data_IF_954883447799
#
_entry.id   IF_954883447799
#
_cell.length_a   1.000
_cell.length_b   1.000
_cell.length_c   1.000
_cell.angle_alpha   90.00
_cell.angle_beta   90.00
_cell.angle_gamma   90.00
#
_symmetry.space_group_name_H-M   'P 1'
#
loop_
_entity.id
_entity.type
_entity.pdbx_description
1 polymer ?
#
# COMPACT_ATOMS: atom_id res chain seq x y z
N UNK A 1 -9.40 -6.63 -13.81
CA UNK A 1 -9.78 -6.40 -11.95
C UNK A 1 -9.04 -7.06 -11.07
N UNK A 2 -8.76 -6.74 -10.43
CA UNK A 2 -7.56 -7.16 -9.34
C UNK A 2 -8.88 -8.40 -8.15
N UNK A 3 -9.78 -8.34 -8.51
CA UNK A 3 -10.87 -9.00 -7.20
C UNK A 3 -10.76 -8.82 -5.71
N UNK A 4 -9.66 -8.12 -5.18
CA UNK A 4 -9.75 -7.83 -3.64
C UNK A 4 -8.66 -6.61 -3.48
N UNK A 5 -8.44 -6.22 -2.18
CA UNK A 5 -7.64 -5.31 -1.63
C UNK A 5 -6.10 -5.73 -1.98
N UNK A 6 -5.23 -4.53 -2.64
CA UNK A 6 -3.86 -5.09 -3.01
C UNK A 6 -2.84 -5.16 -1.56
N UNK A 7 -3.70 -4.42 -0.53
CA UNK A 7 -2.74 -4.77 0.93
C UNK A 7 -2.28 -5.63 1.40
N UNK A 8 -1.48 -5.85 1.24
CA UNK A 8 -0.94 -7.72 2.43
C UNK A 8 -0.09 -7.57 3.47
N UNK A 9 -0.21 -8.06 4.66
CA UNK A 9 -0.14 -8.42 5.55
C UNK A 9 1.19 -8.75 5.65
N UNK A 10 2.97 -8.06 6.61
CA UNK A 10 3.58 -8.39 6.67
C UNK A 10 4.16 -9.73 6.98
N UNK A 11 3.21 -10.48 7.60
CA UNK A 11 3.34 -12.12 8.10
C UNK A 11 2.23 -13.24 7.14
N UNK A 12 1.68 -12.57 5.37
CA UNK A 12 1.75 -12.93 4.88
C UNK A 12 2.49 -14.56 3.88
N UNK A 13 2.23 -15.49 3.99
CA UNK A 13 3.03 -16.38 3.68
C UNK A 13 3.70 -16.25 2.36
N UNK A 14 4.76 -16.77 1.60
CA UNK A 14 5.43 -16.72 0.57
C UNK A 14 4.89 -16.94 -0.58
N UNK A 15 4.29 -16.50 -1.84
CA UNK A 15 3.75 -16.26 -2.74
C UNK A 15 2.32 -15.74 -2.32
N UNK A 16 1.39 -15.08 -1.22
CA UNK A 16 0.72 -14.04 -0.81
C UNK A 16 0.94 -13.14 -0.73
N UNK A 17 2.44 -12.48 -0.53
CA UNK A 17 3.08 -11.61 -0.56
C UNK A 17 3.60 -10.56 -1.47
N UNK A 18 1.87 -10.75 -2.77
CA UNK A 18 2.15 -9.73 -3.66
C UNK A 18 1.24 -8.32 -3.59
N UNK A 19 1.78 -7.36 -4.05
CA UNK A 19 1.02 -6.53 -4.41
C UNK A 19 1.42 -5.07 -3.24
N UNK A 20 0.65 -4.10 -2.47
CA UNK A 20 1.34 -3.35 -1.51
C UNK A 20 1.29 -4.18 -0.64
N UNK A 21 2.78 -4.06 0.38
CA UNK A 21 3.23 -5.44 1.46
C UNK A 21 3.05 -4.01 2.84
N UNK A 22 1.87 -4.20 3.55
CA UNK A 22 1.82 -3.52 4.53
C UNK A 22 2.06 -1.94 4.93
N UNK A 23 0.80 -1.59 3.25
CA UNK A 23 1.53 -0.10 3.27
C UNK A 23 0.72 0.48 4.86
N UNK A 24 1.51 1.34 5.38
CA UNK A 24 0.88 2.62 6.04
C UNK A 24 -0.19 3.36 5.56
N UNK A 25 0.22 4.09 4.29
CA UNK A 25 -0.78 4.53 3.32
C UNK A 25 -0.38 4.13 1.61
N UNK A 26 -1.79 4.34 1.24
CA UNK A 26 -1.84 4.29 -0.26
C UNK A 26 -2.59 5.19 -1.00
N UNK A 27 -2.52 5.60 -2.13
CA UNK A 27 -2.72 6.70 -3.16
C UNK A 27 -1.45 7.70 -3.12
N UNK A 28 -1.92 9.13 -3.92
CA UNK A 28 -0.74 9.88 -4.15
C UNK A 28 -0.90 10.54 -2.91
N UNK A 29 0.37 10.87 -2.31
CA UNK A 29 1.06 11.25 -1.28
C UNK A 29 0.37 13.17 -1.57
N UNK A 30 -0.50 13.47 -0.98
CA UNK A 30 -0.34 15.65 -0.65
C UNK A 30 0.37 15.43 0.07
N UNK A 31 1.13 16.90 -0.78
CA UNK A 31 2.28 17.31 -0.21
C UNK A 31 1.47 18.64 0.37
N UNK A 32 1.83 18.99 1.63
CA UNK A 32 1.43 20.14 2.09
C UNK A 32 2.53 21.13 1.28
N UNK A 33 2.19 22.18 0.60
CA UNK A 33 3.04 23.11 -0.11
C UNK A 33 3.49 24.20 1.47
N UNK A 34 4.51 23.81 1.51
CA UNK A 34 5.68 24.72 2.73
C UNK A 34 5.23 26.28 1.80
N UNK A 35 4.14 26.81 2.15
CA UNK A 35 3.99 28.27 2.06
C UNK A 35 5.23 29.08 2.94
N UNK A 36 6.34 29.33 2.59
CA UNK A 36 7.43 30.20 2.91
C UNK A 36 6.70 31.46 2.43
#
# INVERSE_FOLDING_TARGET
>A
HVGGSTSVSRNAPPGAKVGLIAPRKTGRKKVRQASG
#
